data_IF_645697844669
#
_entry.id   IF_645697844669
#
_cell.length_a   1.000
_cell.length_b   1.000
_cell.length_c   1.000
_cell.angle_alpha   90.00
_cell.angle_beta   90.00
_cell.angle_gamma   90.00
#
_symmetry.space_group_name_H-M   'P 1'
#
loop_
_entity.id
_entity.type
_entity.pdbx_description
1 polymer ?
#
# COMPACT_ATOMS: atom_id res chain seq x y z
N UNK A 1 -17.89 -33.35 8.31
CA UNK A 1 -16.47 -32.64 7.63
C UNK A 1 -16.60 -32.58 6.24
N UNK A 2 -17.35 -31.76 5.16
CA UNK A 2 -17.23 -32.48 3.87
C UNK A 2 -16.04 -32.74 3.01
N UNK A 3 -16.53 -33.50 1.76
CA UNK A 3 -15.13 -33.38 0.77
C UNK A 3 -14.28 -32.68 0.94
N UNK A 4 -15.23 -31.24 0.44
CA UNK A 4 -14.79 -30.04 0.12
C UNK A 4 -13.37 -29.17 1.51
N UNK A 5 -14.39 -29.93 2.62
CA UNK A 5 -13.05 -29.15 4.02
C UNK A 5 -11.63 -30.17 4.04
N UNK A 6 -11.81 -31.14 3.76
CA UNK A 6 -10.60 -32.34 3.55
C UNK A 6 -9.80 -31.74 2.59
N UNK A 7 -10.46 -31.47 0.93
CA UNK A 7 -9.16 -31.04 0.03
C UNK A 7 -9.15 -29.90 0.66
N UNK A 8 -9.30 -28.62 1.27
CA UNK A 8 -8.74 -27.68 1.51
C UNK A 8 -7.76 -27.47 2.42
N UNK A 9 -7.71 -28.53 3.59
CA UNK A 9 -6.69 -28.77 4.73
C UNK A 9 -5.80 -29.65 3.87
N UNK A 10 -5.91 -30.80 3.05
CA UNK A 10 -4.79 -31.06 2.71
C UNK A 10 -4.20 -30.25 1.40
N UNK A 11 -4.63 -29.41 1.07
CA UNK A 11 -4.07 -28.37 -0.17
C UNK A 11 -3.40 -27.37 0.97
N UNK A 12 -3.80 -26.79 2.06
CA UNK A 12 -3.25 -26.66 3.14
C UNK A 12 -1.73 -26.93 4.05
N UNK A 13 -1.86 -28.20 4.09
CA UNK A 13 -1.11 -28.96 4.81
C UNK A 13 0.32 -28.94 3.98
N UNK A 14 0.22 -29.31 2.41
CA UNK A 14 0.65 -29.41 1.47
C UNK A 14 1.64 -28.28 1.01
N UNK A 15 0.91 -27.14 0.62
CA UNK A 15 1.45 -25.94 0.14
C UNK A 15 1.23 -24.97 1.09
N UNK A 16 0.97 -24.84 2.42
CA UNK A 16 0.85 -23.83 3.00
C UNK A 16 -0.35 -22.95 2.96
N UNK A 17 -0.48 -22.01 3.34
CA UNK A 17 -1.21 -20.80 3.16
C UNK A 17 -0.76 -19.49 2.78
N UNK A 18 -0.70 -18.92 1.71
CA UNK A 18 -0.64 -17.30 0.67
C UNK A 18 -1.61 -16.48 1.79
N UNK A 19 -0.58 -16.25 3.26
CA UNK A 19 -1.27 -15.16 4.06
C UNK A 19 -1.16 -13.63 3.22
N UNK A 20 -1.93 -12.46 3.63
CA UNK A 20 -1.53 -11.46 3.78
C UNK A 20 -0.13 -10.92 4.31
N UNK A 21 0.80 -10.16 4.20
CA UNK A 21 1.53 -9.04 4.70
C UNK A 21 0.96 -8.80 6.13
N UNK A 22 1.96 -9.25 6.94
CA UNK A 22 1.08 -8.51 8.84
C UNK A 22 1.89 -7.14 8.33
N UNK A 23 0.74 -6.32 8.70
CA UNK A 23 1.02 -4.88 9.27
C UNK A 23 2.19 -4.88 10.36
N UNK A 24 3.29 -4.55 10.74
CA UNK A 24 4.11 -4.67 12.19
C UNK A 24 3.96 -3.14 12.38
N UNK A 25 3.73 -2.17 11.53
CA UNK A 25 3.66 -1.11 12.04
C UNK A 25 5.45 -0.13 12.14
N UNK A 26 5.07 0.97 12.33
CA UNK A 26 6.62 1.90 12.68
C UNK A 26 7.39 1.74 11.41
N UNK A 27 7.15 1.60 10.04
CA UNK A 27 8.22 1.26 8.93
C UNK A 27 8.22 2.86 8.40
N UNK A 28 9.27 3.34 8.12
CA UNK A 28 9.94 4.94 7.35
C UNK A 28 9.61 5.27 6.04
N UNK A 29 9.49 5.89 5.31
CA UNK A 29 9.80 6.05 3.77
C UNK A 29 11.15 6.22 3.93
N UNK A 30 11.68 5.64 2.63
CA UNK A 30 13.54 6.07 2.08
C UNK A 30 12.89 7.26 0.95
N UNK A 31 13.79 8.17 1.43
CA UNK A 31 13.83 9.46 0.21
C UNK A 31 13.95 8.79 -0.93
N UNK A 32 14.95 8.23 -0.96
CA UNK A 32 15.28 7.49 -2.65
C UNK A 32 14.77 6.90 -3.33
N UNK A 33 14.07 6.20 -2.61
CA UNK A 33 12.92 5.27 -3.42
C UNK A 33 11.88 6.14 -3.91
N UNK A 34 11.25 6.58 -3.28
CA UNK A 34 9.86 8.08 -3.55
C UNK A 34 10.82 8.48 -4.84
N UNK A 35 12.09 9.15 -5.15
CA UNK A 35 12.13 9.66 -6.42
C UNK A 35 12.75 9.04 -7.44
N UNK A 36 12.81 7.92 -7.26
CA UNK A 36 12.95 6.73 -8.77
C UNK A 36 11.34 7.21 -9.21
N UNK A 37 11.76 6.76 -10.79
CA UNK A 37 10.44 7.26 -11.73
C UNK A 37 9.58 6.35 -11.53
N UNK A 38 8.20 6.38 -11.84
CA UNK A 38 7.31 5.54 -11.87
C UNK A 38 7.58 4.33 -12.73
N UNK A 39 7.84 3.11 -12.27
CA UNK A 39 7.78 1.93 -13.67
C UNK A 39 6.82 1.42 -14.48
N UNK A 40 5.47 2.01 -13.54
CA UNK A 40 4.13 1.75 -15.05
C UNK A 40 3.35 3.16 -15.40
N UNK A 41 3.05 2.56 -16.46
CA UNK A 41 3.00 4.30 -17.70
C UNK A 41 2.20 5.22 -17.16
N UNK A 42 0.76 4.05 -16.37
CA UNK A 42 -0.10 4.91 -16.24
C UNK A 42 -0.14 4.98 -14.20
N UNK A 43 0.95 5.01 -13.36
CA UNK A 43 0.86 5.43 -12.39
C UNK A 43 0.95 6.99 -12.49
N UNK A 44 0.78 7.57 -11.33
CA UNK A 44 0.59 9.05 -10.91
C UNK A 44 1.45 9.35 -9.60
N UNK A 45 2.07 8.37 -8.89
CA UNK A 45 1.95 8.44 -7.33
C UNK A 45 2.80 7.40 -7.17
N UNK A 46 4.01 7.67 -6.21
CA UNK A 46 4.41 6.45 -5.42
C UNK A 46 3.28 6.15 -3.95
N UNK A 47 3.30 5.00 -3.28
CA UNK A 47 2.80 5.24 -2.50
C UNK A 47 3.18 4.38 -1.30
N UNK A 48 3.24 4.59 0.20
CA UNK A 48 4.22 3.84 1.10
C UNK A 48 3.40 3.45 2.38
N UNK A 49 2.95 2.80 2.53
CA UNK A 49 2.35 1.78 3.88
C UNK A 49 3.56 1.37 4.85
N UNK A 50 3.00 2.48 5.86
CA UNK A 50 3.65 2.22 7.10
C UNK A 50 3.54 0.93 7.67
N UNK A 51 2.40 0.62 7.85
CA UNK A 51 2.01 -0.53 8.40
C UNK A 51 2.98 -2.01 7.76
N UNK A 52 3.18 -2.24 6.47
CA UNK A 52 4.24 -3.44 6.15
C UNK A 52 5.54 -3.05 5.47
N UNK A 53 5.21 -1.45 5.30
CA UNK A 53 6.79 -0.94 4.49
C UNK A 53 6.88 -1.09 2.83
N UNK A 54 5.87 -1.80 2.50
CA UNK A 54 5.92 -1.25 0.92
C UNK A 54 5.57 -0.46 0.40
N UNK A 55 6.09 -0.42 -1.11
CA UNK A 55 5.94 0.83 -1.86
C UNK A 55 5.03 0.39 -3.11
N UNK A 56 4.21 1.34 -3.19
CA UNK A 56 2.94 0.70 -4.83
C UNK A 56 3.20 2.01 -5.44
N UNK A 57 2.70 1.47 -6.88
CA UNK A 57 2.50 3.01 -7.52
C UNK A 57 0.91 3.16 -7.65
N UNK A 58 0.38 4.20 -7.44
CA UNK A 58 -1.40 3.83 -7.58
C UNK A 58 -1.55 4.84 -9.25
N UNK A 59 -2.30 4.92 -9.94
CA UNK A 59 -3.01 4.94 -10.75
C UNK A 59 -4.24 6.34 -10.30
N UNK A 60 -4.63 6.76 -11.20
CA UNK A 60 -5.46 8.31 -10.67
C UNK A 60 -6.54 7.36 -9.60
N UNK A 61 -7.41 7.00 -10.03
CA UNK A 61 -8.29 6.14 -9.88
C UNK A 61 -7.98 5.67 -8.48
N UNK A 62 -7.20 4.86 -8.16
CA UNK A 62 -7.03 4.17 -6.82
C UNK A 62 -6.18 5.11 -5.96
N UNK A 63 -5.99 6.30 -5.88
CA UNK A 63 -5.22 7.25 -5.30
C UNK A 63 -7.13 8.28 -4.97
N UNK A 64 -7.53 8.59 -6.00
CA UNK A 64 -9.07 9.18 -5.70
C UNK A 64 -10.28 8.19 -4.30
N UNK A 65 -9.94 6.73 -4.91
CA UNK A 65 -10.71 5.66 -3.65
C UNK A 65 -10.15 5.82 -2.78
N UNK A 66 -8.94 6.31 -2.61
CA UNK A 66 -8.00 5.66 -1.42
C UNK A 66 -8.59 7.37 -0.73
N UNK A 67 -8.15 8.68 -1.37
CA UNK A 67 -8.66 9.74 -0.49
C UNK A 67 -10.08 10.14 -0.23
N UNK A 68 -10.59 9.79 -1.15
CA UNK A 68 -11.89 10.19 -0.84
C UNK A 68 -12.69 9.34 0.71
N UNK A 69 -12.21 7.49 0.55
CA UNK A 69 -12.19 6.77 1.51
C UNK A 69 -11.71 7.73 3.31
N UNK A 70 -10.63 8.46 2.88
CA UNK A 70 -9.86 8.79 4.09
C UNK A 70 -10.57 10.04 4.18
N UNK A 71 -11.32 11.36 3.18
CA UNK A 71 -11.91 12.21 3.54
C UNK A 71 -10.89 13.04 3.36
N UNK A 72 -9.84 13.20 2.75
CA UNK A 72 -8.75 13.94 2.27
C UNK A 72 -8.77 14.61 0.87
N UNK A 73 -8.58 15.73 1.25
CA UNK A 73 -8.27 16.49 -0.49
C UNK A 73 -7.23 15.97 -1.44
N UNK A 74 -7.20 15.99 -2.63
CA UNK A 74 -5.73 15.50 -3.59
C UNK A 74 -5.23 16.54 -3.68
N UNK A 75 -4.25 16.96 -4.10
CA UNK A 75 -3.37 17.84 -4.49
C UNK A 75 -4.04 18.10 -5.74
N UNK A 76 -3.95 19.27 -6.31
CA UNK A 76 -3.71 19.59 -8.11
C UNK A 76 -2.69 19.14 -8.91
N UNK A 77 -1.14 19.49 -8.14
CA UNK A 77 -0.78 18.12 -8.74
C UNK A 77 0.05 17.56 -7.38
N UNK A 78 0.62 16.04 -8.08
CA UNK A 78 1.40 15.47 -7.38
C UNK A 78 2.83 15.19 -7.68
N UNK A 79 3.51 16.16 -8.43
CA UNK A 79 4.50 16.23 -8.07
C UNK A 79 5.55 16.49 -7.37
N UNK A 80 6.85 15.43 -6.61
CA UNK A 80 6.84 15.79 -5.65
C UNK A 80 6.52 15.36 -4.22
N UNK A 81 5.13 15.00 -4.34
CA UNK A 81 4.35 14.31 -3.49
C UNK A 81 4.20 12.75 -3.23
N UNK A 82 4.19 12.14 -2.46
CA UNK A 82 3.68 10.74 -2.04
C UNK A 82 2.67 10.65 -1.20
N UNK A 83 2.21 9.01 -1.35
CA UNK A 83 0.84 9.13 -0.70
C UNK A 83 0.98 7.77 0.44
N UNK A 84 1.72 8.59 1.85
CA UNK A 84 1.59 7.67 2.49
C UNK A 84 0.46 7.07 3.37
N UNK A 85 0.09 6.09 3.52
CA UNK A 85 -0.49 5.13 4.31
C UNK A 85 -0.80 4.06 5.40
N UNK A 86 -1.91 3.80 6.39
CA UNK A 86 -1.59 3.31 7.22
C UNK A 86 -1.64 1.34 6.49
N UNK A 87 -2.47 1.43 6.62
CA UNK A 87 -2.61 -0.28 5.07
C UNK A 87 -2.61 -0.16 3.77
N UNK A 88 -2.06 -1.08 3.10
CA UNK A 88 -2.48 -1.33 1.61
C UNK A 88 -3.31 -2.45 1.27
N UNK A 89 -3.36 -3.03 -0.02
CA UNK A 89 -4.30 -4.11 -0.26
C UNK A 89 -3.46 -5.58 0.02
N UNK A 90 -2.27 -5.46 0.07
CA UNK A 90 -1.06 -6.59 0.02
C UNK A 90 -1.28 -6.94 1.77
N UNK A 91 -1.65 -5.72 2.83
CA UNK A 91 -1.17 -6.83 4.49
C UNK A 91 -2.74 -6.74 4.77
N UNK A 92 -2.69 -7.10 5.95
CA UNK A 92 -3.87 -7.50 7.10
C UNK A 92 -4.50 -6.35 7.85
N UNK A 93 -4.08 -4.98 7.57
CA UNK A 93 -4.08 -3.72 8.47
C UNK A 93 -5.43 -3.27 7.61
N UNK A 94 -6.65 -2.94 8.38
CA UNK A 94 -7.70 -2.35 7.52
C UNK A 94 -8.03 -0.85 8.01
N UNK A 95 -6.81 -0.13 8.37
CA UNK A 95 -7.02 1.30 8.22
C UNK A 95 -6.96 2.56 7.40
N UNK A 96 -7.86 3.29 7.18
CA UNK A 96 -8.15 3.79 6.23
C UNK A 96 -6.96 5.08 5.85
N UNK A 97 -6.13 5.35 7.00
CA UNK A 97 -5.23 6.62 7.38
C UNK A 97 -4.45 7.02 6.06
N UNK A 98 -4.72 7.88 5.46
CA UNK A 98 -3.81 8.13 4.16
C UNK A 98 -3.69 9.17 4.48
N UNK A 99 -2.64 10.11 3.72
CA UNK A 99 -1.86 11.01 3.69
C UNK A 99 -0.93 11.87 2.45
N UNK A 100 -1.32 12.85 1.73
CA UNK A 100 -0.59 13.53 1.21
C UNK A 100 1.00 14.19 1.84
N UNK A 101 2.06 13.61 1.48
CA UNK A 101 3.52 14.28 1.40
C UNK A 101 4.30 14.79 1.33
N UNK A 102 5.02 15.83 0.95
CA UNK A 102 6.04 15.94 0.18
C UNK A 102 7.48 15.62 0.23
N UNK A 103 7.86 14.45 -0.72
CA UNK A 103 9.33 14.15 -0.90
C UNK A 103 10.26 15.17 0.03
N UNK A 104 10.57 16.14 -0.22
CA UNK A 104 11.20 17.16 0.41
C UNK A 104 11.12 17.44 2.24
N UNK A 105 10.34 17.11 2.73
CA UNK A 105 10.22 16.93 3.58
C UNK A 105 10.89 15.43 4.43
N UNK A 106 10.97 14.63 3.84
CA UNK A 106 11.60 13.33 4.38
C UNK A 106 13.29 13.59 4.41
N UNK A 107 13.90 13.30 5.91
CA UNK A 107 15.12 13.34 5.75
C UNK A 107 16.12 12.39 4.93
N UNK A 108 17.33 13.34 4.73
CA UNK A 108 18.07 12.61 3.46
C UNK A 108 19.12 12.01 3.82
#
# INVERSE_FOLDING_TARGET
MNDDERDRELARSLFGSVGKAKATGGHVPDRNKLLQPLEHPKSVIHSFCTGCGLYLERFMISAEDRAGAANIPIPDNLDGYYMETESCSLCDSRDPLVVFKKIDDLPG
#
